data_IF_691109834560
#
_entry.id   IF_691109834560
#
_cell.length_a   1.000
_cell.length_b   1.000
_cell.length_c   1.000
_cell.angle_alpha   90.00
_cell.angle_beta   90.00
_cell.angle_gamma   90.00
#
_symmetry.space_group_name_H-M   'P 1'
#
loop_
_entity.id
_entity.type
_entity.pdbx_description
1 polymer ?
#
# COMPACT_ATOMS: atom_id res chain seq x y z
N UNK A 1 19.44 12.75 -31.31
CA UNK A 1 17.64 13.34 -31.15
C UNK A 1 17.04 11.92 -30.50
N UNK A 2 17.58 10.67 -31.08
CA UNK A 2 16.73 9.43 -30.20
C UNK A 2 16.81 9.62 -28.93
N UNK A 3 17.82 9.70 -28.50
CA UNK A 3 18.75 9.53 -26.74
C UNK A 3 18.02 10.38 -25.91
N UNK A 4 17.52 11.43 -25.97
CA UNK A 4 16.93 12.76 -25.32
C UNK A 4 14.94 11.54 -25.24
N UNK A 5 15.13 11.48 -26.23
CA UNK A 5 13.16 10.91 -26.24
C UNK A 5 13.52 9.47 -25.77
N UNK A 6 14.79 9.12 -25.65
CA UNK A 6 14.42 7.65 -24.70
C UNK A 6 14.89 8.01 -23.08
N UNK A 7 15.31 9.21 -22.70
CA UNK A 7 15.22 9.38 -21.62
C UNK A 7 14.02 9.98 -20.97
N UNK A 8 13.38 11.00 -21.80
CA UNK A 8 12.09 11.17 -21.59
C UNK A 8 11.10 10.10 -21.16
N UNK A 9 11.25 9.26 -21.79
CA UNK A 9 10.04 8.16 -21.27
C UNK A 9 10.61 7.38 -20.23
N UNK A 10 12.03 7.45 -20.15
CA UNK A 10 12.39 6.65 -18.95
C UNK A 10 12.25 7.55 -17.47
N UNK A 11 11.96 8.40 -17.85
CA UNK A 11 11.99 9.23 -16.64
C UNK A 11 10.35 9.28 -16.28
N UNK A 12 9.54 9.40 -17.28
CA UNK A 12 8.41 9.63 -16.95
C UNK A 12 7.78 8.53 -16.89
N UNK A 13 8.06 6.95 -17.14
CA UNK A 13 8.05 5.73 -16.45
C UNK A 13 8.19 5.91 -15.29
N UNK A 14 9.58 6.58 -14.40
CA UNK A 14 9.47 6.60 -13.65
C UNK A 14 8.79 7.24 -12.13
N UNK A 15 8.49 8.79 -12.79
CA UNK A 15 7.91 9.39 -12.15
C UNK A 15 6.11 8.79 -11.94
N UNK A 16 5.89 8.09 -12.97
CA UNK A 16 4.57 7.68 -13.22
C UNK A 16 4.64 6.48 -12.05
N UNK A 17 5.50 6.02 -12.02
CA UNK A 17 5.80 4.59 -10.77
C UNK A 17 5.68 4.87 -9.73
N UNK A 18 6.41 6.11 -8.93
CA UNK A 18 6.87 6.78 -8.19
C UNK A 18 5.27 7.79 -7.47
N UNK A 19 4.73 8.17 -8.28
CA UNK A 19 3.57 9.09 -7.60
C UNK A 19 2.44 8.59 -7.21
N UNK A 20 1.78 8.91 -6.44
CA UNK A 20 0.42 8.18 -6.15
C UNK A 20 -0.26 8.00 -7.36
N UNK A 21 -1.45 7.28 -7.42
CA UNK A 21 -2.77 7.29 -8.41
C UNK A 21 -3.64 8.28 -7.76
N UNK A 22 -4.30 8.75 -8.68
CA UNK A 22 -5.22 9.49 -8.50
C UNK A 22 -6.30 8.65 -7.68
N UNK A 23 -7.31 9.22 -6.91
CA UNK A 23 -8.16 8.53 -6.34
C UNK A 23 -7.34 7.27 -5.17
N UNK A 24 -6.55 7.42 -5.02
CA UNK A 24 -5.67 6.55 -3.87
C UNK A 24 -5.53 7.80 -2.90
N UNK A 25 -5.56 7.30 -1.70
CA UNK A 25 -5.47 8.28 -0.15
C UNK A 25 -3.95 7.65 -0.12
N UNK A 26 -3.20 8.34 0.81
CA UNK A 26 -1.90 8.17 1.96
C UNK A 26 -2.13 8.87 2.96
N UNK A 27 -2.10 7.58 4.09
CA UNK A 27 -1.93 7.89 4.94
C UNK A 27 -0.17 7.73 5.57
N UNK A 28 0.44 8.35 6.46
CA UNK A 28 1.37 8.03 7.61
C UNK A 28 0.99 7.12 8.35
N UNK A 29 2.48 6.25 9.00
CA UNK A 29 2.23 5.83 10.29
C UNK A 29 1.93 5.77 11.48
N UNK A 30 1.65 7.60 12.25
CA UNK A 30 1.13 8.13 12.63
C UNK A 30 -0.03 8.12 13.07
N UNK A 31 -0.82 8.60 11.53
CA UNK A 31 -1.88 8.21 11.47
C UNK A 31 -3.07 7.08 11.32
N UNK A 32 -2.23 6.17 11.03
CA UNK A 32 -2.76 4.37 10.92
C UNK A 32 -2.79 4.22 12.46
N UNK A 33 -2.09 3.87 13.16
CA UNK A 33 -2.26 4.03 14.66
C UNK A 33 -3.32 4.68 15.41
N UNK A 34 -3.71 5.83 14.95
CA UNK A 34 -5.01 6.53 15.40
C UNK A 34 -6.01 5.89 14.97
N UNK A 35 -6.18 4.78 13.78
CA UNK A 35 -7.30 4.12 13.10
C UNK A 35 -7.30 2.56 13.08
N UNK A 36 -6.60 2.22 13.82
CA UNK A 36 -6.19 0.76 13.98
C UNK A 36 -7.52 0.46 14.42
N UNK A 37 -8.49 0.49 15.22
CA UNK A 37 -9.30 0.02 15.48
C UNK A 37 -10.73 0.33 15.10
N UNK A 38 -10.64 1.19 13.92
CA UNK A 38 -11.91 1.64 13.24
C UNK A 38 -12.90 0.39 12.51
N UNK A 39 -13.67 0.28 12.65
CA UNK A 39 -14.40 -1.04 12.39
C UNK A 39 -15.39 -0.64 10.75
N UNK A 40 -14.98 0.40 10.24
CA UNK A 40 -14.88 0.85 8.83
C UNK A 40 -13.86 0.34 8.38
N UNK A 41 -12.74 0.17 8.40
CA UNK A 41 -11.63 0.23 7.69
C UNK A 41 -11.31 -1.68 7.44
N UNK A 42 -10.50 -1.97 6.65
CA UNK A 42 -9.87 -3.73 6.73
C UNK A 42 -8.74 -3.22 6.29
N UNK A 43 -7.90 -3.87 6.96
CA UNK A 43 -6.36 -3.81 6.76
C UNK A 43 -5.74 -4.85 5.87
N UNK A 44 -4.74 -4.60 5.79
CA UNK A 44 -4.49 -5.31 4.47
C UNK A 44 -2.91 -5.68 3.94
N UNK A 45 -1.61 -6.56 4.39
CA UNK A 45 -0.10 -6.39 4.39
C UNK A 45 -0.14 -7.07 3.12
N UNK A 46 0.50 -6.94 2.20
CA UNK A 46 0.90 -7.49 1.19
C UNK A 46 2.07 -7.97 0.88
N UNK A 47 2.87 -7.86 2.07
CA UNK A 47 4.45 -8.31 1.98
C UNK A 47 4.32 -10.06 1.60
N UNK A 48 5.49 -10.64 1.71
CA UNK A 48 5.52 -12.04 1.33
C UNK A 48 4.61 -12.87 3.17
N UNK A 49 4.46 -14.02 2.66
CA UNK A 49 4.22 -14.51 4.50
C UNK A 49 4.86 -14.57 5.27
N UNK A 50 6.33 -14.98 5.05
CA UNK A 50 7.89 -14.48 5.79
C UNK A 50 7.95 -13.73 6.51
N UNK A 51 7.62 -12.52 5.83
CA UNK A 51 7.86 -11.16 6.23
C UNK A 51 6.88 -10.99 7.59
N UNK A 52 5.39 -11.12 6.97
CA UNK A 52 4.27 -10.97 7.49
C UNK A 52 4.34 -11.92 9.24
N UNK A 53 4.86 -12.69 9.32
CA UNK A 53 5.22 -14.05 9.94
C UNK A 53 6.68 -13.31 10.50
N UNK A 54 7.41 -13.02 11.07
CA UNK A 54 8.69 -12.00 11.16
C UNK A 54 7.86 -11.21 12.03
N UNK A 55 7.12 -10.23 11.21
CA UNK A 55 6.67 -9.16 12.49
C UNK A 55 5.85 -8.18 11.39
N UNK A 56 4.49 -8.06 12.21
CA UNK A 56 3.49 -8.03 11.50
C UNK A 56 2.45 -6.82 12.93
N UNK A 57 1.62 -6.39 12.25
CA UNK A 57 0.76 -5.53 12.80
C UNK A 57 -0.72 -6.30 12.85
N UNK A 58 -0.97 -6.64 14.65
CA UNK A 58 -2.26 -6.96 14.90
C UNK A 58 -2.89 -7.14 13.53
N UNK A 59 -3.73 -6.06 13.78
CA UNK A 59 -4.95 -5.72 13.09
C UNK A 59 -4.96 -6.06 11.34
N UNK A 60 -4.00 -6.57 10.67
CA UNK A 60 -3.67 -6.98 9.73
C UNK A 60 -3.30 -7.76 8.87
N UNK A 61 -4.34 -7.95 8.06
CA UNK A 61 -4.55 -9.17 7.35
C UNK A 61 -3.08 -9.82 5.94
N UNK A 62 -2.78 -10.75 5.83
CA UNK A 62 -1.86 -10.85 5.29
C UNK A 62 -2.04 -11.45 3.59
N UNK A 63 -2.32 -10.44 2.88
CA UNK A 63 -3.17 -11.37 1.78
C UNK A 63 -1.47 -10.29 0.63
N UNK A 64 -0.64 -11.68 0.24
CA UNK A 64 0.88 -10.80 -0.72
C UNK A 64 0.28 -10.48 -1.71
N UNK A 65 0.68 -9.25 -2.41
CA UNK A 65 0.49 -8.56 -3.59
C UNK A 65 0.34 -9.53 -4.85
N UNK A 66 0.87 -10.77 -5.09
CA UNK A 66 0.54 -11.45 -6.23
C UNK A 66 -1.13 -12.23 -5.82
N UNK A 67 -1.64 -12.47 -4.78
CA UNK A 67 -2.88 -13.30 -4.14
C UNK A 67 -3.69 -12.37 -4.77
N UNK A 68 -5.32 -12.79 -4.95
CA UNK A 68 -6.33 -12.39 -5.49
C UNK A 68 -6.93 -11.61 -4.37
N UNK A 69 -7.30 -10.16 -4.67
CA UNK A 69 -8.34 -9.40 -3.72
C UNK A 69 -9.89 -9.27 -3.97
N UNK A 70 -10.32 -10.32 -5.09
CA UNK A 70 -11.49 -10.17 -5.11
C UNK A 70 -12.52 -10.25 -3.75
N UNK A 71 -12.04 -10.80 -3.24
CA UNK A 71 -13.14 -10.91 -1.94
C UNK A 71 -13.26 -10.18 -1.06
N UNK A 72 -12.44 -8.91 -0.65
CA UNK A 72 -12.92 -7.77 0.07
C UNK A 72 -13.83 -7.03 0.35
N UNK A 73 -14.24 -6.24 1.19
CA UNK A 73 -15.78 -5.44 1.55
C UNK A 73 -15.47 -4.41 0.18
N UNK A 74 -16.78 -3.72 -0.12
CA UNK A 74 -16.54 -3.25 -1.26
C UNK A 74 -17.11 -1.43 -0.56
N UNK A 75 -17.64 -1.77 0.63
CA UNK A 75 -18.28 -0.91 1.75
C UNK A 75 -17.22 -0.24 2.73
N UNK A 76 -16.31 -1.11 3.04
CA UNK A 76 -14.80 -0.45 3.70
C UNK A 76 -14.07 0.17 3.06
N UNK A 77 -13.23 0.71 3.92
CA UNK A 77 -11.82 1.64 3.48
C UNK A 77 -10.55 0.65 3.31
N UNK A 78 -10.37 -0.08 2.21
CA UNK A 78 -9.12 -0.49 2.18
C UNK A 78 -7.98 -0.18 2.91
N UNK A 79 -7.02 -0.29 3.86
CA UNK A 79 -5.76 0.21 4.21
C UNK A 79 -4.46 -0.74 3.62
N UNK A 80 -3.69 -0.28 3.21
CA UNK A 80 -2.63 -1.58 2.92
C UNK A 80 -1.54 -1.03 3.27
N UNK A 81 -0.28 -2.01 3.00
CA UNK A 81 0.43 -1.78 3.78
C UNK A 81 1.55 -2.83 3.65
N UNK A 82 2.77 -2.32 2.75
CA UNK A 82 4.17 -3.45 3.01
C UNK A 82 5.11 -2.54 3.49
N UNK A 83 6.55 -2.93 3.10
CA UNK A 83 7.86 -2.89 4.06
C UNK A 83 8.08 -1.20 3.86
N UNK A 84 8.09 -0.71 2.64
CA UNK A 84 8.44 0.70 1.82
C UNK A 84 7.34 1.25 1.75
N UNK A 85 6.02 0.75 1.08
CA UNK A 85 5.36 1.63 0.50
C UNK A 85 5.21 1.42 -1.06
N UNK A 86 6.07 0.79 -1.48
CA UNK A 86 6.23 0.66 -3.35
C UNK A 86 5.16 -0.57 -3.48
N UNK A 87 5.08 -1.69 -2.66
CA UNK A 87 4.14 -3.15 -2.89
C UNK A 87 3.01 -2.57 -2.53
N UNK A 88 2.95 -1.98 -2.11
CA UNK A 88 1.61 -1.31 -1.25
C UNK A 88 0.34 -0.28 -2.24
N UNK A 89 1.65 0.21 -2.92
CA UNK A 89 1.06 1.18 -3.64
C UNK A 89 0.64 0.53 -5.36
N UNK A 90 1.56 -0.65 -5.51
CA UNK A 90 1.23 -1.29 -6.76
C UNK A 90 -0.46 -2.13 -6.74
N UNK A 91 -0.38 -2.62 -5.19
CA UNK A 91 -1.81 -3.42 -4.57
C UNK A 91 -3.00 -2.28 -4.92
N UNK A 92 -2.30 -1.13 -4.55
CA UNK A 92 -3.85 -0.12 -4.38
C UNK A 92 -3.95 0.22 -5.51
N UNK A 93 -3.16 0.26 -6.79
CA UNK A 93 -3.52 -0.03 -8.15
C UNK A 93 -4.39 -1.17 -8.40
N UNK A 94 -4.31 -1.89 -8.07
CA UNK A 94 -4.39 -3.01 -8.58
C UNK A 94 -6.13 -3.42 -7.82
N UNK A 95 -6.45 -2.92 -6.80
CA UNK A 95 -7.36 -2.51 -6.04
C UNK A 95 -8.39 -1.76 -6.75
N UNK A 96 -8.11 -0.54 -7.06
CA UNK A 96 -8.59 0.39 -7.84
C UNK A 96 -9.14 -0.11 -9.85
N UNK A 97 -8.36 -1.07 -9.92
CA UNK A 97 -8.99 -1.37 -11.17
C UNK A 97 -10.05 -2.47 -10.90
N UNK A 98 -9.87 -3.36 -9.95
CA UNK A 98 -11.10 -4.19 -9.75
C UNK A 98 -11.98 -3.43 -9.60
N UNK A 99 -12.50 -1.96 -8.77
CA UNK A 99 -13.37 -1.50 -8.54
C UNK A 99 -13.72 -0.95 -7.19
N UNK A 100 -12.68 -1.64 -6.32
CA UNK A 100 -12.66 -0.31 -5.18
C UNK A 100 -12.59 0.94 -4.85
N UNK A 101 -12.97 1.08 -3.98
CA UNK A 101 -13.14 2.67 -3.90
C UNK A 101 -12.47 3.91 -3.13
N UNK A 102 -12.68 2.98 -2.20
CA UNK A 102 -11.71 3.35 -0.71
C UNK A 102 -10.89 2.86 -0.63
N UNK A 103 -9.88 3.36 -1.39
CA UNK A 103 -8.46 2.96 -1.17
C UNK A 103 -7.42 3.69 -0.53
N UNK A 104 -6.60 3.24 0.71
CA UNK A 104 -5.52 4.20 1.06
C UNK A 104 -4.11 3.31 1.37
N UNK A 105 -3.08 3.85 0.89
CA UNK A 105 -1.70 3.67 1.03
C UNK A 105 -0.39 3.61 2.24
N UNK A 106 -0.03 3.24 3.33
CA UNK A 106 0.19 3.41 4.34
C UNK A 106 1.61 4.27 3.90
N UNK A 107 1.87 5.35 4.04
CA UNK A 107 3.46 5.67 3.75
C UNK A 107 4.86 5.20 4.74
N UNK A 108 5.33 4.82 4.64
CA UNK A 108 6.54 4.22 4.56
C UNK A 108 7.04 2.95 4.81
N UNK A 109 5.28 1.90 5.42
CA UNK A 109 5.09 0.62 5.55
C UNK A 109 5.89 0.54 6.83
N UNK A 110 5.81 -0.58 7.37
CA UNK A 110 6.53 -1.70 8.02
C UNK A 110 7.76 -1.20 8.49
N UNK A 111 8.40 -0.23 7.41
CA UNK A 111 9.69 0.37 8.22
C UNK A 111 9.59 1.45 8.88
N UNK A 112 9.12 2.21 8.33
CA UNK A 112 8.51 3.43 9.42
C UNK A 112 7.77 3.10 10.69
N UNK A 113 6.85 2.37 10.29
CA UNK A 113 5.83 1.69 11.60
C UNK A 113 6.99 1.45 12.80
N UNK A 114 7.86 0.61 12.45
CA UNK A 114 8.86 -0.25 13.39
C UNK A 114 10.20 0.94 14.17
N UNK A 115 10.48 1.89 13.33
CA UNK A 115 10.91 2.96 13.72
C UNK A 115 10.29 3.50 15.01
N UNK A 116 9.53 3.80 14.09
CA UNK A 116 8.44 4.45 15.85
C UNK A 116 7.66 4.20 16.63
N UNK A 117 7.82 2.88 16.43
CA UNK A 117 7.25 2.01 17.64
C UNK A 117 8.34 0.89 18.14
N UNK A 118 9.59 1.31 18.23
CA UNK A 118 10.76 1.17 18.53
C UNK A 118 10.63 0.72 20.47
N UNK A 119 10.57 0.16 21.28
CA UNK A 119 10.66 0.42 22.47
C UNK A 119 9.56 0.34 23.51
#
# INVERSE_FOLDING_TARGET
MIEWILIIIVVALLVYRLTPTKGINTITTQELKAVLHDPDKVFIDVRSPLEYKAQNIKQFQNIPLKSSFKNLPRDKEIVVICQTGIRSNQACKKLKRLGYERITNVRGGMGQWNMENRG
#
